data_IF_582526021084
#
_entry.id   IF_582526021084
#
_cell.length_a   1.000
_cell.length_b   1.000
_cell.length_c   1.000
_cell.angle_alpha   90.00
_cell.angle_beta   90.00
_cell.angle_gamma   90.00
#
_symmetry.space_group_name_H-M   'P 1'
#
loop_
_entity.id
_entity.type
_entity.pdbx_description
1 polymer ?
#
# COMPACT_ATOMS: atom_id res chain seq x y z
N UNK A 1 -11.57 18.06 -17.18
CA UNK A 1 -10.95 18.54 -18.01
C UNK A 1 -9.84 19.96 -18.20
N UNK A 2 -9.65 20.07 -16.98
CA UNK A 2 -9.23 21.32 -16.41
C UNK A 2 -7.57 20.99 -16.04
N UNK A 3 -7.70 20.23 -15.73
CA UNK A 3 -6.39 19.03 -14.88
C UNK A 3 -5.25 18.22 -15.82
N UNK A 4 -6.06 18.21 -17.08
CA UNK A 4 -5.00 18.14 -18.36
C UNK A 4 -4.35 19.34 -19.18
N UNK A 5 -4.88 20.19 -18.80
CA UNK A 5 -4.59 21.66 -19.25
C UNK A 5 -2.83 22.87 -18.58
N UNK A 6 -2.47 21.22 -18.33
CA UNK A 6 -0.49 21.37 -17.38
C UNK A 6 0.17 20.75 -18.05
N UNK A 7 -0.16 20.13 -19.22
CA UNK A 7 1.04 19.02 -20.48
C UNK A 7 0.37 17.97 -20.74
N UNK A 8 1.55 17.34 -21.51
CA UNK A 8 1.04 15.81 -21.86
C UNK A 8 1.11 14.57 -20.34
N UNK A 9 0.27 13.65 -20.65
CA UNK A 9 0.09 12.53 -19.54
C UNK A 9 1.85 11.69 -19.71
N UNK A 10 2.22 11.36 -18.82
CA UNK A 10 3.35 10.37 -18.76
C UNK A 10 2.68 9.07 -18.35
N UNK A 11 2.84 8.04 -19.27
CA UNK A 11 2.60 6.71 -18.80
C UNK A 11 3.46 5.71 -18.49
N UNK A 12 3.63 5.33 -17.04
CA UNK A 12 4.96 4.74 -16.91
C UNK A 12 4.25 3.19 -16.91
N UNK A 13 5.18 2.09 -17.53
CA UNK A 13 4.68 0.88 -17.83
C UNK A 13 5.66 0.03 -17.17
N UNK A 14 5.10 -0.52 -16.02
CA UNK A 14 6.18 -1.85 -15.65
C UNK A 14 5.40 -3.57 -16.62
N UNK A 15 6.53 -3.66 -17.60
CA UNK A 15 6.01 -4.97 -18.58
C UNK A 15 6.27 -6.06 -17.92
N UNK A 16 6.49 -6.17 -16.90
CA UNK A 16 6.24 -7.65 -15.65
C UNK A 16 4.82 -7.48 -15.20
N UNK A 17 3.81 -6.32 -15.28
CA UNK A 17 2.61 -6.23 -15.09
C UNK A 17 1.60 -7.10 -15.41
N UNK A 18 0.62 -8.03 -15.07
CA UNK A 18 -0.31 -9.20 -15.48
C UNK A 18 -0.85 -8.56 -16.79
N UNK A 19 -0.67 -8.94 -18.01
CA UNK A 19 -1.67 -8.56 -19.44
C UNK A 19 -0.87 -6.87 -19.53
N UNK A 20 0.21 -6.26 -19.12
CA UNK A 20 0.73 -5.23 -19.40
C UNK A 20 0.24 -4.44 -21.01
N UNK A 21 0.75 -5.18 -21.74
CA UNK A 21 0.50 -4.87 -23.42
C UNK A 21 -1.28 -4.41 -23.59
N UNK A 22 -1.79 -5.69 -23.36
CA UNK A 22 -3.58 -5.05 -23.15
C UNK A 22 -4.30 -4.34 -22.35
N UNK A 23 -3.40 -3.48 -21.44
CA UNK A 23 -3.77 -2.75 -20.46
C UNK A 23 -2.86 -1.28 -21.10
N UNK A 24 -2.04 -1.53 -21.58
CA UNK A 24 -1.70 -0.36 -22.34
C UNK A 24 -2.39 0.25 -23.66
N UNK A 25 -2.82 -1.20 -24.24
CA UNK A 25 -3.74 -0.59 -25.75
C UNK A 25 -4.64 -0.08 -25.48
N UNK A 26 -5.62 -0.46 -24.09
CA UNK A 26 -7.11 0.23 -23.62
C UNK A 26 -6.59 1.54 -23.00
N UNK A 27 -5.91 1.75 -23.03
CA UNK A 27 -5.38 3.14 -21.76
C UNK A 27 -4.72 4.47 -22.99
N UNK A 28 -4.65 3.77 -24.44
CA UNK A 28 -3.70 4.35 -25.54
C UNK A 28 -5.34 5.01 -26.28
N UNK A 29 -6.11 3.78 -26.47
CA UNK A 29 -7.56 4.02 -26.86
C UNK A 29 -8.04 5.03 -26.56
N UNK A 30 -8.35 4.79 -25.17
CA UNK A 30 -9.12 6.09 -24.09
C UNK A 30 -8.57 7.32 -24.07
N UNK A 31 -6.83 7.59 -24.19
CA UNK A 31 -6.24 8.88 -23.90
C UNK A 31 -6.79 9.36 -26.01
N UNK A 32 -6.67 8.40 -26.76
CA UNK A 32 -6.12 9.04 -27.88
C UNK A 32 -7.46 9.27 -28.34
N UNK A 33 -8.78 9.12 -28.25
CA UNK A 33 -9.90 8.85 -27.97
C UNK A 33 -10.72 10.71 -27.75
N UNK A 34 -9.76 10.86 -26.32
CA UNK A 34 -10.26 11.92 -25.85
C UNK A 34 -9.31 13.16 -26.06
N UNK A 35 -8.50 12.64 -27.04
CA UNK A 35 -7.43 14.20 -27.95
C UNK A 35 -6.31 14.37 -27.07
N UNK A 36 -5.78 13.43 -25.95
CA UNK A 36 -4.61 13.98 -24.75
C UNK A 36 -3.81 13.22 -25.36
N UNK A 37 -2.53 14.24 -25.09
CA UNK A 37 -1.39 13.53 -25.48
C UNK A 37 -0.86 12.77 -24.73
N UNK A 38 -0.08 12.22 -24.29
CA UNK A 38 0.49 11.16 -23.73
C UNK A 38 2.13 10.59 -24.24
N UNK A 39 2.59 10.73 -23.16
CA UNK A 39 3.96 9.82 -23.89
C UNK A 39 4.08 8.64 -22.88
N UNK A 40 4.89 7.30 -23.02
CA UNK A 40 5.30 6.07 -22.42
C UNK A 40 6.62 6.07 -22.23
N UNK A 41 6.91 5.70 -20.73
CA UNK A 41 8.05 5.33 -20.16
C UNK A 41 7.99 3.87 -19.76
N UNK A 42 8.78 3.03 -20.29
CA UNK A 42 8.94 1.46 -20.17
C UNK A 42 9.96 1.20 -19.07
N UNK A 43 9.69 0.25 -17.48
CA UNK A 43 10.74 -0.18 -16.87
C UNK A 43 11.42 -0.97 -17.28
N UNK A 44 12.60 -1.01 -16.89
CA UNK A 44 13.63 -1.78 -17.18
C UNK A 44 13.83 -2.65 -15.70
N UNK A 45 13.66 -2.37 -14.76
CA UNK A 45 14.69 -2.34 -13.40
C UNK A 45 13.63 -2.11 -12.00
N UNK A 46 14.43 -2.43 -11.15
CA UNK A 46 13.51 -1.55 -9.67
C UNK A 46 14.39 -0.25 -9.60
N UNK A 47 13.35 0.72 -9.73
CA UNK A 47 13.70 2.41 -9.11
C UNK A 47 13.39 2.90 -10.14
N UNK A 48 13.36 2.13 -11.44
CA UNK A 48 13.43 3.06 -13.08
C UNK A 48 11.72 3.87 -13.15
N UNK A 49 10.96 3.48 -12.26
CA UNK A 49 9.42 4.16 -12.10
C UNK A 49 9.89 5.36 -11.31
N UNK A 50 10.23 5.34 -10.24
CA UNK A 50 10.81 6.60 -9.60
C UNK A 50 11.77 7.74 -10.33
N UNK A 51 12.58 6.80 -11.46
CA UNK A 51 13.67 8.34 -12.03
C UNK A 51 12.49 8.55 -12.72
N UNK A 52 11.82 7.95 -13.34
CA UNK A 52 10.97 8.42 -15.08
C UNK A 52 9.94 9.68 -14.08
N UNK A 53 9.38 9.12 -13.05
CA UNK A 53 8.59 10.05 -12.36
C UNK A 53 9.26 11.62 -11.80
N UNK A 54 10.41 11.53 -11.22
CA UNK A 54 10.95 12.68 -10.47
C UNK A 54 11.82 13.57 -11.96
N UNK A 55 12.47 12.93 -12.56
CA UNK A 55 13.07 13.63 -14.24
C UNK A 55 11.78 14.50 -14.73
N UNK A 56 10.62 13.95 -14.81
CA UNK A 56 9.53 14.63 -15.85
C UNK A 56 8.46 15.34 -14.76
N UNK A 57 8.18 15.27 -13.48
CA UNK A 57 7.53 15.82 -12.81
C UNK A 57 7.28 17.20 -12.72
N UNK A 58 7.95 17.98 -13.18
CA UNK A 58 7.60 19.43 -13.42
C UNK A 58 7.19 19.74 -15.04
N UNK A 59 6.82 18.64 -16.26
CA UNK A 59 6.71 18.89 -17.53
C UNK A 59 5.72 17.74 -17.87
N UNK A 60 4.85 17.04 -17.09
CA UNK A 60 3.85 16.51 -17.07
C UNK A 60 2.40 17.07 -16.68
N UNK A 61 1.00 16.84 -17.16
CA UNK A 61 -0.03 17.39 -16.26
C UNK A 61 -0.16 16.16 -15.03
N UNK A 62 -0.05 15.14 -15.77
CA UNK A 62 0.11 13.76 -14.43
C UNK A 62 0.78 12.66 -15.08
N UNK A 63 1.21 12.35 -13.62
CA UNK A 63 2.10 10.52 -13.91
C UNK A 63 0.78 9.60 -13.97
N UNK A 64 0.55 8.77 -15.03
CA UNK A 64 -0.22 7.59 -14.87
C UNK A 64 1.13 6.10 -14.94
N UNK A 65 0.35 5.47 -13.50
CA UNK A 65 1.61 4.36 -13.46
C UNK A 65 0.27 2.87 -14.00
N UNK A 66 0.76 2.40 -14.93
CA UNK A 66 0.33 1.02 -15.13
C UNK A 66 1.57 -0.32 -14.73
N UNK A 67 1.00 -1.04 -13.46
CA UNK A 67 1.71 -1.83 -12.48
C UNK A 67 1.21 -2.23 -11.24
N UNK A 68 2.09 -2.78 -10.39
CA UNK A 68 1.43 -3.20 -8.93
C UNK A 68 1.29 -2.15 -8.01
N UNK A 69 1.74 -2.38 -6.92
CA UNK A 69 1.98 -1.93 -5.36
C UNK A 69 3.20 -1.57 -5.62
N UNK A 70 4.60 -2.04 -5.81
CA UNK A 70 5.80 -1.60 -5.99
C UNK A 70 5.48 -0.83 -6.76
N UNK A 71 5.58 -0.58 -8.32
CA UNK A 71 5.62 -0.01 -9.13
C UNK A 71 4.83 2.00 -8.81
N UNK A 72 3.92 1.47 -7.88
CA UNK A 72 2.94 2.33 -7.65
C UNK A 72 3.71 3.04 -6.40
N UNK A 73 4.41 2.76 -5.73
CA UNK A 73 5.43 3.09 -4.80
C UNK A 73 6.51 4.14 -4.88
N UNK A 74 6.90 3.21 -6.02
CA UNK A 74 8.18 4.32 -6.37
C UNK A 74 7.87 5.44 -6.98
N UNK A 75 6.87 5.07 -7.54
CA UNK A 75 6.43 6.84 -8.24
C UNK A 75 6.10 7.67 -7.41
N UNK A 76 4.82 7.08 -5.96
CA UNK A 76 4.41 8.08 -5.51
C UNK A 76 5.35 8.50 -4.23
N UNK A 77 6.48 8.18 -4.34
CA UNK A 77 7.64 8.65 -3.04
C UNK A 77 8.98 9.34 -3.96
N UNK A 78 8.61 9.24 -5.27
CA UNK A 78 9.28 10.03 -6.32
C UNK A 78 8.59 11.24 -6.05
N UNK A 79 7.08 11.46 -6.01
CA UNK A 79 6.31 12.45 -6.52
C UNK A 79 5.64 13.31 -5.26
N UNK A 80 6.29 12.45 -4.20
CA UNK A 80 6.01 12.93 -2.29
C UNK A 80 6.09 14.47 -2.97
N UNK A 81 5.08 15.54 -2.07
CA UNK A 81 4.54 17.03 -1.99
C UNK A 81 5.02 17.46 -3.43
N UNK A 82 5.05 17.17 -4.33
CA UNK A 82 5.24 17.70 -6.05
C UNK A 82 3.47 18.67 -6.25
N UNK A 83 2.74 17.91 -5.54
CA UNK A 83 1.31 18.08 -5.86
C UNK A 83 1.01 17.57 -7.43
N UNK A 84 2.03 16.91 -7.62
CA UNK A 84 1.75 16.18 -9.60
C UNK A 84 0.61 15.26 -8.97
N UNK A 85 -0.62 15.16 -10.21
CA UNK A 85 -1.70 13.85 -9.67
C UNK A 85 -0.85 12.56 -10.54
N UNK A 86 -1.08 11.32 -9.75
CA UNK A 86 -0.90 9.89 -9.98
C UNK A 86 -2.70 9.31 -10.60
N UNK A 87 -2.49 8.92 -11.53
CA UNK A 87 -3.24 7.86 -12.40
C UNK A 87 -3.00 6.60 -12.26
N UNK A 88 -3.75 6.11 -11.56
CA UNK A 88 -3.35 4.40 -11.35
C UNK A 88 -4.02 3.60 -12.70
N UNK A 89 -3.15 2.20 -13.17
CA UNK A 89 -3.90 1.66 -14.48
C UNK A 89 -3.75 0.23 -13.04
N UNK A 90 -4.41 -0.57 -13.05
CA UNK A 90 -4.16 -1.75 -11.96
C UNK A 90 -3.61 -2.89 -12.75
N UNK A 91 -1.89 -2.95 -13.13
CA UNK A 91 -2.01 -4.40 -13.55
C UNK A 91 -1.54 -5.39 -12.45
N UNK A 92 -1.17 -4.84 -11.30
CA UNK A 92 -0.74 -6.20 -10.50
C UNK A 92 -2.06 -7.13 -9.92
N UNK A 93 -1.08 -8.05 -9.03
CA UNK A 93 -2.09 -9.09 -8.24
C UNK A 93 -3.09 -8.44 -7.16
N UNK A 94 -2.43 -7.13 -6.30
CA UNK A 94 -2.56 -7.29 -4.65
C UNK A 94 -3.50 -5.71 -5.54
N UNK A 95 -2.54 -4.84 -6.26
CA UNK A 95 -3.44 -3.41 -6.32
C UNK A 95 -4.25 -2.73 -4.85
N UNK A 96 -3.76 -2.66 -3.88
CA UNK A 96 -4.45 -2.67 -2.71
C UNK A 96 -4.63 -0.79 -2.84
N UNK A 97 -3.99 -0.21 -2.73
CA UNK A 97 -3.86 1.20 -2.75
C UNK A 97 -5.11 1.45 -4.21
N UNK A 98 -5.24 1.12 -5.34
CA UNK A 98 -5.97 1.01 -6.56
C UNK A 98 -7.85 0.45 -5.67
N UNK A 99 -7.69 -0.44 -5.38
CA UNK A 99 -8.53 -0.73 -4.87
C UNK A 99 -9.35 -0.05 -3.04
N UNK A 100 -8.59 0.47 -2.66
CA UNK A 100 -8.58 1.33 -1.65
C UNK A 100 -9.22 3.06 -1.83
N UNK A 101 -8.87 3.44 -2.85
CA UNK A 101 -9.39 4.35 -4.09
C UNK A 101 -10.58 4.54 -4.68
N UNK A 102 -11.14 2.98 -4.71
CA UNK A 102 -12.20 2.90 -5.70
C UNK A 102 -11.64 2.73 -6.84
N UNK A 103 -10.39 2.79 -7.57
CA UNK A 103 -9.79 3.13 -8.80
C UNK A 103 -10.82 1.49 -9.56
N UNK A 104 -11.30 1.56 -10.56
CA UNK A 104 -11.71 0.34 -11.13
C UNK A 104 -10.53 -0.48 -11.68
N UNK A 105 -10.93 -2.19 -11.74
CA UNK A 105 -9.62 -2.86 -11.94
C UNK A 105 -10.01 -3.17 -13.38
N UNK A 106 -10.88 -2.56 -14.17
CA UNK A 106 -10.95 -2.66 -15.95
C UNK A 106 -10.13 -1.58 -15.97
N UNK A 107 -9.07 -1.95 -17.52
CA UNK A 107 -9.02 -1.07 -18.17
C UNK A 107 -8.73 0.09 -18.22
N UNK A 108 -10.14 0.18 -19.49
CA UNK A 108 -10.45 0.99 -19.84
C UNK A 108 -11.34 2.28 -18.85
N UNK A 109 -11.99 1.64 -17.77
CA UNK A 109 -12.29 2.68 -16.84
C UNK A 109 -11.33 3.16 -15.98
N UNK A 110 -10.79 2.14 -15.52
CA UNK A 110 -9.26 3.32 -15.33
C UNK A 110 -8.69 4.38 -15.45
N UNK A 111 -8.72 4.25 -17.00
CA UNK A 111 -7.71 5.25 -17.78
C UNK A 111 -9.00 6.64 -17.72
N UNK A 112 -10.38 6.29 -17.89
CA UNK A 112 -11.83 7.38 -18.30
C UNK A 112 -11.45 7.88 -16.63
N UNK A 113 -10.98 7.35 -15.15
CA UNK A 113 -10.70 7.87 -14.29
C UNK A 113 -9.30 8.79 -14.16
N UNK A 114 -8.08 8.63 -15.11
CA UNK A 114 -7.39 9.56 -15.49
C UNK A 114 -7.71 10.73 -16.17
N UNK A 115 -8.73 11.13 -17.03
CA UNK A 115 -9.32 11.70 -17.59
C UNK A 115 -10.39 12.80 -17.20
N UNK A 116 -11.24 12.19 -15.93
CA UNK A 116 -12.63 12.26 -15.87
C UNK A 116 -12.84 12.46 -14.10
N UNK A 117 -11.38 11.95 -13.85
CA UNK A 117 -11.22 11.68 -11.92
C UNK A 117 -11.51 12.89 -11.21
N UNK A 118 -11.44 13.19 -10.12
CA UNK A 118 -10.63 14.27 -9.16
C UNK A 118 -9.58 13.98 -8.25
N UNK A 119 -8.82 15.17 -8.30
CA UNK A 119 -7.51 14.72 -7.25
C UNK A 119 -8.32 15.14 -6.34
N UNK A 120 -7.04 13.65 -5.36
CA UNK A 120 -7.81 13.67 -4.06
C UNK A 120 -6.25 13.43 -3.12
N UNK A 121 -6.11 13.98 -2.35
CA UNK A 121 -5.06 14.15 -1.39
C UNK A 121 -5.00 12.95 -0.18
N UNK A 122 -3.57 12.29 0.13
CA UNK A 122 -3.32 10.81 0.52
C UNK A 122 -2.49 11.36 1.31
N UNK A 123 -2.36 10.92 2.56
CA UNK A 123 -1.38 10.39 3.43
C UNK A 123 -0.13 9.40 2.76
N UNK A 124 1.22 10.03 3.47
CA UNK A 124 1.97 8.29 3.28
C UNK A 124 2.93 8.71 4.77
N UNK A 125 3.03 6.85 4.79
CA UNK A 125 4.03 6.66 5.94
C UNK A 125 5.15 7.07 5.76
N UNK A 126 6.37 7.62 6.17
CA UNK A 126 7.51 7.30 5.78
C UNK A 126 8.00 6.70 7.30
N UNK A 127 8.75 5.15 6.74
CA UNK A 127 9.37 4.55 8.01
C UNK A 127 10.73 4.67 7.97
N UNK A 128 11.58 4.97 8.92
CA UNK A 128 13.15 4.55 9.09
C UNK A 128 13.46 4.17 9.80
N UNK A 129 14.48 2.87 9.15
CA UNK A 129 15.22 1.61 9.55
C UNK A 129 16.50 2.04 9.31
N UNK A 130 17.51 1.89 10.20
CA UNK A 130 18.79 1.54 10.08
C UNK A 130 19.15 3.05 9.11
N UNK A 131 18.78 3.98 9.25
CA UNK A 131 18.80 5.97 9.14
C UNK A 131 18.23 5.86 7.94
N UNK A 132 18.13 5.21 7.17
CA UNK A 132 17.40 4.99 5.89
C UNK A 132 16.10 5.20 5.49
N UNK A 133 15.24 6.33 4.74
CA UNK A 133 13.81 6.65 5.13
C UNK A 133 13.18 5.83 3.74
N UNK A 134 11.77 4.87 4.08
CA UNK A 134 11.13 4.22 3.27
C UNK A 134 9.54 4.46 3.07
N UNK A 135 9.31 4.93 2.24
CA UNK A 135 8.23 5.65 1.90
C UNK A 135 7.07 4.50 1.91
N UNK A 136 5.87 4.39 2.42
CA UNK A 136 4.66 3.51 2.26
C UNK A 136 3.12 3.60 1.77
N UNK A 137 2.37 3.40 1.31
CA UNK A 137 1.35 3.84 0.84
C UNK A 137 -0.04 3.39 1.72
N UNK A 138 0.57 1.65 2.00
CA UNK A 138 -0.73 0.95 2.62
C UNK A 138 -0.35 0.53 3.83
N UNK A 139 1.08 -0.47 4.39
CA UNK A 139 1.30 -0.29 5.42
C UNK A 139 2.70 -0.39 5.73
N UNK A 140 3.48 -0.27 6.96
CA UNK A 140 4.87 -0.65 7.97
C UNK A 140 4.71 -1.86 8.45
N UNK A 141 4.63 -3.24 8.82
CA UNK A 141 4.95 -4.20 9.45
C UNK A 141 5.82 -4.90 9.98
N UNK A 142 5.69 -5.70 11.38
CA UNK A 142 6.77 -6.86 11.50
C UNK A 142 5.67 -7.91 12.12
N UNK A 143 6.11 -9.06 11.95
CA UNK A 143 5.53 -10.25 12.32
C UNK A 143 4.87 -11.24 11.47
N UNK A 144 3.60 -11.80 11.33
CA UNK A 144 3.33 -12.97 10.78
C UNK A 144 3.37 -12.29 9.12
N UNK A 145 2.89 -11.05 9.27
CA UNK A 145 2.47 -11.05 7.68
C UNK A 145 3.79 -10.89 6.90
N UNK A 146 5.47 -10.42 7.62
CA UNK A 146 6.61 -10.53 6.92
C UNK A 146 6.88 -12.15 6.77
N UNK A 147 7.10 -12.94 8.19
CA UNK A 147 6.88 -14.27 7.49
C UNK A 147 6.70 -14.62 6.62
N UNK A 148 4.76 -14.57 6.59
CA UNK A 148 4.27 -15.03 5.09
C UNK A 148 5.07 -14.87 3.97
N UNK A 149 5.62 -13.30 3.93
CA UNK A 149 6.07 -12.33 2.59
C UNK A 149 7.71 -13.27 2.37
N UNK A 150 8.38 -13.71 3.48
CA UNK A 150 9.37 -14.34 3.07
C UNK A 150 9.76 -16.08 2.77
N UNK A 151 8.08 -16.57 3.53
CA UNK A 151 8.24 -17.64 3.17
C UNK A 151 7.19 -17.82 1.41
N UNK A 152 6.47 -16.81 0.95
CA UNK A 152 5.74 -17.36 0.28
C UNK A 152 6.70 -16.82 -1.36
N UNK A 153 7.17 -17.33 -2.17
CA UNK A 153 7.75 -17.37 -3.36
C UNK A 153 7.53 -16.32 -4.64
N UNK A 154 8.16 -15.87 -5.05
CA UNK A 154 7.20 -14.97 -6.27
C UNK A 154 6.21 -15.71 -7.07
N UNK A 155 6.89 -16.99 -7.25
CA UNK A 155 6.43 -17.83 -8.22
C UNK A 155 5.15 -18.08 -7.72
N UNK A 156 4.83 -18.49 -6.69
CA UNK A 156 3.62 -18.94 -5.23
C UNK A 156 2.47 -17.53 -5.56
N UNK A 157 2.89 -16.65 -5.44
CA UNK A 157 2.58 -15.51 -5.48
C UNK A 157 1.49 -15.13 -7.36
N UNK A 158 2.40 -15.37 -8.14
CA UNK A 158 1.90 -15.52 -9.17
C UNK A 158 1.17 -16.40 -9.96
N UNK A 159 1.26 -17.65 -9.43
CA UNK A 159 0.15 -18.94 -10.15
C UNK A 159 -1.21 -18.66 -8.80
N UNK A 160 -0.66 -18.54 -8.07
CA UNK A 160 -2.00 -19.53 -6.92
C UNK A 160 -2.45 -18.22 -6.26
N UNK A 161 -2.48 -16.83 -6.16
CA UNK A 161 -3.42 -15.42 -6.08
C UNK A 161 -3.33 -15.54 -4.48
N UNK A 162 -4.61 -15.22 -3.99
CA UNK A 162 -5.11 -15.29 -2.49
C UNK A 162 -5.34 -16.93 -2.23
N UNK A 163 -5.16 -18.07 -2.80
CA UNK A 163 -4.95 -19.51 -2.12
C UNK A 163 -3.63 -19.71 -1.63
N UNK A 164 -2.26 -19.28 -2.33
CA UNK A 164 -0.62 -19.63 -2.19
C UNK A 164 -0.99 -18.95 -0.60
N UNK A 165 -1.52 -16.99 -0.48
CA UNK A 165 -1.14 -16.90 0.68
C UNK A 165 -2.27 -17.65 1.87
N UNK A 166 -3.72 -18.11 1.73
CA UNK A 166 -4.01 -18.96 2.75
C UNK A 166 -3.20 -20.09 3.29
N UNK A 167 -2.82 -20.95 1.96
CA UNK A 167 -1.69 -22.14 2.67
C UNK A 167 -0.44 -21.24 3.67
N UNK A 168 0.28 -20.04 3.33
CA UNK A 168 1.29 -19.72 3.71
C UNK A 168 0.47 -19.26 5.08
N UNK A 169 -0.52 -18.46 5.31
CA UNK A 169 -0.82 -18.03 6.52
C UNK A 169 -1.50 -19.19 7.42
N UNK A 170 -1.57 -20.67 7.26
CA UNK A 170 -2.12 -21.77 7.57
C UNK A 170 -0.85 -22.29 7.96
N UNK A 171 0.42 -21.81 7.47
CA UNK A 171 1.47 -22.49 8.11
C UNK A 171 2.06 -21.69 9.14
N UNK A 172 2.01 -20.59 9.18
CA UNK A 172 2.11 -19.19 9.77
C UNK A 172 1.27 -19.73 11.48
N UNK A 173 0.09 -20.06 10.89
CA UNK A 173 -0.49 -20.35 12.24
C UNK A 173 -0.23 -22.03 12.99
N UNK A 174 0.21 -22.60 11.84
CA UNK A 174 0.74 -23.96 13.01
C UNK A 174 2.29 -23.96 13.71
N UNK A 175 3.07 -22.35 12.93
CA UNK A 175 4.04 -22.10 13.54
C UNK A 175 4.11 -20.91 14.14
N UNK A 176 3.16 -20.94 15.08
CA UNK A 176 2.50 -19.86 15.91
C UNK A 176 3.80 -19.09 16.90
N UNK A 177 4.18 -17.99 16.97
CA UNK A 177 5.27 -17.48 17.61
C UNK A 177 4.83 -15.87 18.06
N UNK A 178 5.01 -15.51 19.01
CA UNK A 178 5.27 -14.31 19.64
C UNK A 178 6.57 -13.35 20.01
N UNK A 179 6.24 -12.56 19.78
CA UNK A 179 7.65 -11.19 20.40
C UNK A 179 7.00 -10.76 21.04
N UNK A 180 8.08 -9.64 22.02
CA UNK A 180 7.73 -8.44 23.10
C UNK A 180 8.00 -7.53 22.33
N UNK A 181 7.13 -6.58 22.39
CA UNK A 181 6.79 -5.47 21.57
C UNK A 181 6.63 -4.18 22.24
N UNK A 182 7.94 -3.72 22.12
CA UNK A 182 7.98 -2.08 22.80
C UNK A 182 7.62 -1.06 21.47
N UNK A 183 6.57 -0.26 22.13
CA UNK A 183 5.88 0.90 21.02
C UNK A 183 5.74 2.25 21.87
N UNK A 184 6.23 3.08 20.77
CA UNK A 184 5.71 4.50 21.05
C UNK A 184 4.74 5.24 20.95
N UNK A 185 3.62 5.58 20.72
CA UNK A 185 2.42 6.44 19.98
C UNK A 185 2.29 7.74 20.55
N UNK A 186 3.02 8.75 19.95
CA UNK A 186 2.68 10.29 19.96
C UNK A 186 3.42 10.89 21.66
N UNK A 187 4.33 9.80 21.67
CA UNK A 187 5.20 9.79 23.16
C UNK A 187 4.68 9.18 24.15
N UNK A 188 3.49 8.40 24.10
CA UNK A 188 2.71 7.71 24.66
C UNK A 188 3.32 6.24 24.46
N UNK A 189 3.85 5.61 25.20
CA UNK A 189 3.95 3.98 25.87
C UNK A 189 3.41 2.89 25.70
N UNK A 190 3.43 2.20 25.10
CA UNK A 190 2.97 0.49 25.18
C UNK A 190 3.93 -0.45 25.07
N UNK A 191 3.74 -1.89 26.32
CA UNK A 191 4.40 -2.70 26.34
C UNK A 191 3.08 -4.59 25.88
N UNK A 192 3.67 -4.76 24.65
CA UNK A 192 2.71 -6.05 25.04
C UNK A 192 3.23 -7.06 24.34
N UNK A 193 3.24 -8.51 24.46
CA UNK A 193 3.54 -10.00 23.55
C UNK A 193 2.99 -9.56 22.26
N UNK A 194 2.88 -9.75 21.08
CA UNK A 194 2.39 -9.58 19.89
C UNK A 194 2.82 -11.01 19.03
N UNK A 195 1.95 -11.08 17.93
CA UNK A 195 2.31 -11.95 16.93
C UNK A 195 2.23 -11.25 15.64
N UNK A 196 1.96 -9.66 15.37
CA UNK A 196 2.01 -8.45 14.61
C UNK A 196 1.89 -7.60 15.46
N UNK A 197 2.44 -6.39 14.60
CA UNK A 197 2.74 -4.96 14.74
C UNK A 197 2.62 -4.51 13.34
N UNK A 198 1.53 -3.83 13.35
CA UNK A 198 1.56 -3.15 11.80
C UNK A 198 0.83 -1.45 11.93
N UNK A 199 1.95 -1.07 11.18
CA UNK A 199 1.56 0.73 11.28
C UNK A 199 0.66 0.83 10.05
N UNK A 200 -0.53 1.14 9.77
CA UNK A 200 -1.67 0.62 8.61
C UNK A 200 -2.00 2.37 8.18
N UNK A 201 -1.97 2.65 6.74
CA UNK A 201 -2.64 3.78 6.32
C UNK A 201 -3.92 3.55 5.75
N UNK A 202 -3.86 2.43 4.75
CA UNK A 202 -5.01 1.46 4.60
C UNK A 202 -5.70 0.79 5.14
N UNK A 203 -7.03 0.91 5.52
CA UNK A 203 -7.48 -0.13 6.72
C UNK A 203 -8.35 -1.46 6.11
N UNK A 204 -8.22 -1.86 4.76
CA UNK A 204 -8.83 -2.50 4.22
C UNK A 204 -7.62 -3.66 2.84
N UNK A 205 -8.23 -4.97 2.53
CA UNK A 205 -7.14 -5.82 1.85
C UNK A 205 -8.42 -6.87 1.36
N UNK A 206 -8.17 -7.07 0.03
CA UNK A 206 -9.35 -8.05 -0.67
C UNK A 206 -10.45 -7.30 -0.70
N UNK A 207 -10.66 -5.89 -1.31
CA UNK A 207 -12.27 -5.68 -1.94
C UNK A 207 -12.89 -5.46 -0.11
N UNK A 208 -12.27 -4.93 0.83
CA UNK A 208 -13.43 -5.14 2.36
C UNK A 208 -13.21 -6.71 2.88
N UNK A 209 -12.66 -7.26 2.18
CA UNK A 209 -13.32 -8.77 2.91
C UNK A 209 -12.37 -8.93 3.76
N UNK A 210 -10.95 -8.31 4.38
CA UNK A 210 -10.48 -8.36 5.81
C UNK A 210 -10.33 -7.10 5.66
N UNK A 211 -10.65 -6.37 6.95
CA UNK A 211 -10.33 -5.33 7.51
C UNK A 211 -9.31 -5.08 8.77
N UNK A 212 -8.10 -4.88 8.32
CA UNK A 212 -7.02 -4.49 9.43
C UNK A 212 -7.29 -3.77 10.71
N UNK A 213 -8.10 -2.60 11.12
CA UNK A 213 -8.78 -2.33 12.14
C UNK A 213 -10.01 -1.18 11.92
N UNK A 214 -10.63 -0.83 12.69
CA UNK A 214 -11.62 0.15 12.89
C UNK A 214 -11.45 1.25 12.54
N UNK A 215 -12.02 1.71 11.52
CA UNK A 215 -12.31 3.67 11.24
C UNK A 215 -10.40 4.06 10.57
N UNK A 216 -9.58 3.08 10.26
CA UNK A 216 -8.14 3.66 9.39
C UNK A 216 -8.71 4.64 8.25
N UNK A 217 -8.13 5.67 7.86
CA UNK A 217 -8.19 6.51 6.89
C UNK A 217 -6.89 6.61 6.21
N UNK A 218 -7.18 7.33 5.19
CA UNK A 218 -5.91 7.55 4.54
C UNK A 218 -5.56 9.17 4.23
N UNK A 219 -6.43 9.54 4.76
CA UNK A 219 -6.33 11.24 4.42
C UNK A 219 -7.10 12.18 5.60
N UNK A 220 -6.55 11.25 7.11
CA UNK A 220 -6.83 12.31 8.05
C UNK A 220 -5.86 12.90 8.66
N UNK A 221 -4.58 13.11 8.20
CA UNK A 221 -3.26 13.45 8.74
C UNK A 221 -2.72 12.30 10.02
N UNK A 222 -3.55 11.05 10.06
CA UNK A 222 -2.71 9.95 10.88
C UNK A 222 -2.49 8.58 10.56
N UNK A 223 -1.71 8.19 11.28
CA UNK A 223 -1.52 6.26 10.95
C UNK A 223 -2.41 5.79 11.73
N UNK A 224 -2.50 4.64 11.85
CA UNK A 224 -2.81 3.51 12.73
C UNK A 224 -2.37 2.20 13.32
N UNK A 225 -1.57 2.16 14.57
CA UNK A 225 -1.45 0.92 14.81
C UNK A 225 -2.09 0.14 14.88
N UNK A 226 -2.04 -1.36 14.38
CA UNK A 226 -3.10 -2.36 14.33
C UNK A 226 -2.24 -3.47 14.93
N UNK A 227 -2.26 -3.73 16.40
CA UNK A 227 -1.38 -4.65 17.24
C UNK A 227 -2.30 -6.16 17.63
N UNK A 228 -1.73 -6.91 17.05
CA UNK A 228 -2.35 -8.46 17.14
C UNK A 228 -1.70 -9.49 18.09
N UNK A 229 -2.52 -9.15 19.22
CA UNK A 229 -1.64 -9.88 20.61
C UNK A 229 -2.28 -11.58 20.86
N UNK A 230 -3.16 -12.10 20.07
CA UNK A 230 -3.28 -13.72 20.10
C UNK A 230 -2.09 -14.70 21.05
N UNK A 231 -2.59 -15.20 22.61
CA UNK A 231 -1.57 -16.11 22.89
C UNK A 231 -1.32 -17.47 22.54
N UNK A 232 -1.93 -17.82 21.56
CA UNK A 232 -2.15 -19.07 21.17
C UNK A 232 -2.29 -19.22 19.70
N UNK A 233 -2.43 -20.04 18.94
CA UNK A 233 -2.65 -20.78 17.59
C UNK A 233 -4.36 -20.44 17.35
N UNK A 234 -4.73 -21.23 18.24
CA UNK A 234 -6.37 -21.05 18.54
C UNK A 234 -6.76 -19.64 18.35
N UNK A 235 -6.33 -18.77 19.26
CA UNK A 235 -6.68 -17.18 19.49
C UNK A 235 -6.25 -16.45 17.86
N UNK A 236 -5.29 -17.03 17.40
CA UNK A 236 -4.83 -16.02 16.28
C UNK A 236 -6.18 -16.22 15.05
N UNK A 237 -6.35 -17.97 14.85
CA UNK A 237 -7.54 -18.24 13.92
C UNK A 237 -8.47 -17.27 14.29
N UNK A 238 -9.13 -17.19 15.47
CA UNK A 238 -10.26 -16.39 16.41
C UNK A 238 -10.31 -15.13 16.11
N UNK A 239 -8.79 -14.01 15.64
CA UNK A 239 -8.64 -12.90 15.65
C UNK A 239 -9.14 -12.94 13.57
N UNK A 240 -8.46 -13.52 13.17
CA UNK A 240 -8.63 -13.30 11.88
C UNK A 240 -10.10 -13.30 11.80
N UNK A 241 -10.64 -14.37 12.33
CA UNK A 241 -12.18 -14.56 12.04
C UNK A 241 -13.10 -13.35 12.34
N UNK A 242 -12.63 -12.74 13.26
CA UNK A 242 -13.00 -11.04 13.99
C UNK A 242 -12.70 -10.34 12.90
N UNK A 243 -11.23 -10.10 12.12
CA UNK A 243 -11.23 -8.67 11.32
C UNK A 243 -12.09 -9.76 9.99
N UNK A 244 -12.01 -11.02 9.40
CA UNK A 244 -13.20 -11.25 8.40
C UNK A 244 -14.87 -10.51 8.84
N UNK A 245 -15.67 -10.92 10.39
CA UNK A 245 -16.64 -10.30 10.46
C UNK A 245 -16.23 -8.42 11.16
N UNK A 246 -15.06 -7.83 10.68
CA UNK A 246 -15.42 -6.31 11.45
C UNK A 246 -15.62 -6.23 12.71
N UNK A 247 -15.11 -6.79 13.54
CA UNK A 247 -15.62 -7.11 15.07
C UNK A 247 -14.19 -6.69 15.93
N UNK A 248 -14.14 -5.96 16.17
CA UNK A 248 -12.69 -5.18 17.03
C UNK A 248 -12.71 -5.19 18.42
N UNK A 249 -13.85 -5.67 18.71
CA UNK A 249 -14.28 -5.54 20.49
C UNK A 249 -13.91 -6.69 21.40
N UNK A 250 -12.49 -7.20 21.00
CA UNK A 250 -11.54 -7.65 22.34
C UNK A 250 -9.81 -7.21 22.67
N UNK A 251 -10.05 -5.96 23.32
CA UNK A 251 -9.33 -5.34 23.80
C UNK A 251 -7.94 -5.81 23.76
N UNK A 252 -8.14 -7.00 25.07
CA UNK A 252 -6.96 -7.51 25.44
C UNK A 252 -6.06 -8.66 24.08
N UNK A 253 -6.33 -8.34 22.86
CA UNK A 253 -6.06 -9.16 21.79
C UNK A 253 -5.92 -7.79 20.45
N UNK A 254 -6.71 -7.08 20.54
CA UNK A 254 -6.74 -6.11 19.31
C UNK A 254 -6.21 -5.18 20.04
N UNK A 255 -5.78 -4.58 19.52
CA UNK A 255 -5.07 -3.09 20.35
C UNK A 255 -4.68 -1.82 19.06
N UNK A 256 -5.82 -0.82 18.96
CA UNK A 256 -5.78 0.30 17.97
C UNK A 256 -5.44 1.47 18.12
N UNK A 257 -4.64 2.40 17.76
CA UNK A 257 -4.31 3.82 18.04
C UNK A 257 -4.42 4.10 17.28
N UNK A 258 -4.69 5.50 16.81
CA UNK A 258 -4.21 7.22 15.70
C UNK A 258 -3.23 7.44 16.25
N UNK A 259 -2.29 7.69 15.39
CA UNK A 259 -1.14 8.64 15.71
C UNK A 259 -0.68 9.42 15.08
N UNK A 260 0.47 10.14 14.84
CA UNK A 260 1.10 11.05 14.19
C UNK A 260 2.80 10.75 13.85
N UNK A 261 3.12 10.12 14.96
CA UNK A 261 4.45 9.23 15.23
C UNK A 261 4.42 7.61 16.02
N UNK A 262 5.39 7.07 15.46
CA UNK A 262 5.56 5.92 16.07
C UNK A 262 6.77 5.32 15.93
N UNK A 263 7.42 4.67 17.14
CA UNK A 263 8.69 4.15 17.68
C UNK A 263 7.94 2.92 17.93
N UNK A 264 9.09 1.72 17.30
CA UNK A 264 8.50 0.09 17.35
C UNK A 264 10.06 -0.19 17.73
N UNK A 265 10.29 -1.17 18.81
CA UNK A 265 11.20 -2.06 19.31
C UNK A 265 10.94 -3.43 19.44
N UNK A 266 11.64 -4.72 18.86
CA UNK A 266 11.08 -5.89 19.41
C UNK A 266 12.22 -6.44 19.94
N UNK A 267 11.64 -7.53 20.51
CA UNK A 267 12.89 -8.96 21.69
C UNK A 267 12.02 -10.16 21.30
N UNK A 268 12.49 -11.37 20.37
CA UNK A 268 13.68 -10.70 19.73
C UNK A 268 13.79 -9.83 18.99
N UNK A 269 14.87 -9.38 18.09
CA UNK A 269 14.61 -8.31 16.88
C UNK A 269 13.86 -9.15 15.08
N UNK A 270 12.39 -8.20 15.16
CA UNK A 270 11.84 -8.86 13.98
C UNK A 270 12.21 -8.06 12.50
N UNK A 271 11.95 -8.74 11.34
CA UNK A 271 12.14 -8.09 9.93
C UNK A 271 10.91 -7.45 9.73
N UNK A 272 11.19 -6.16 9.22
CA UNK A 272 10.64 -4.65 8.93
C UNK A 272 9.91 -5.14 7.29
N UNK A 273 8.82 -5.31 7.24
CA UNK A 273 8.49 -4.63 5.89
C UNK A 273 7.85 -3.14 5.79
N UNK A 274 7.91 -2.45 4.46
CA UNK A 274 7.22 -1.56 4.05
C UNK A 274 6.46 -1.78 2.78
N UNK A 275 4.60 -2.26 2.36
CA UNK A 275 4.24 -1.81 1.28
C UNK A 275 4.82 -3.30 0.83
N UNK A 276 5.29 -4.21 1.38
CA UNK A 276 5.24 -5.74 1.01
C UNK A 276 6.89 -5.88 0.51
N UNK A 277 7.77 -5.01 0.90
CA UNK A 277 9.70 -5.36 0.87
C UNK A 277 9.38 -5.15 2.19
N UNK A 278 10.85 -6.20 2.43
CA UNK A 278 12.21 -5.91 3.38
C UNK A 278 12.67 -5.24 3.58
N UNK A 279 12.60 -3.75 4.33
CA UNK A 279 13.41 -2.76 4.20
C UNK A 279 14.22 -2.88 5.64
N UNK A 280 14.37 -3.61 6.65
CA UNK A 280 15.39 -4.33 7.60
C UNK A 280 14.97 -4.93 8.88
N UNK A 281 15.47 -4.52 10.05
CA UNK A 281 15.10 -4.90 11.23
C UNK A 281 14.98 -4.24 12.46
N UNK A 282 14.20 -4.38 13.28
CA UNK A 282 13.55 -3.15 14.66
C UNK A 282 14.62 -3.13 14.74
N UNK A 283 14.58 -2.05 15.56
CA UNK A 283 13.95 -0.96 15.87
C UNK A 283 13.35 -0.12 14.59
N UNK A 284 12.86 0.55 15.06
CA UNK A 284 12.13 1.30 13.56
C UNK A 284 11.70 2.01 14.21
N UNK A 285 11.14 3.73 13.33
CA UNK A 285 10.05 5.02 13.47
C UNK A 285 9.62 4.98 12.24
N UNK A 286 8.24 5.49 12.49
CA UNK A 286 7.34 6.10 11.43
C UNK A 286 6.61 7.19 11.67
N UNK A 287 6.66 8.13 10.54
CA UNK A 287 5.85 9.12 10.60
C UNK A 287 4.85 9.63 9.58
N UNK A 288 3.54 10.22 10.05
CA UNK A 288 3.04 10.23 8.70
C UNK A 288 2.99 11.63 8.15
N UNK A 289 3.11 11.36 6.87
CA UNK A 289 3.33 12.36 5.97
C UNK A 289 2.17 13.07 5.56
N UNK A 290 1.34 13.71 5.80
CA UNK A 290 -0.12 14.68 5.50
C UNK A 290 0.01 14.86 4.46
N UNK A 291 -0.67 14.61 3.68
CA UNK A 291 -1.60 14.68 2.23
C UNK A 291 0.09 14.73 1.08
N UNK A 292 0.67 13.92 1.90
CA UNK A 292 2.26 13.81 0.48
C UNK A 292 1.57 12.96 -0.71
N UNK A 293 0.72 12.29 -1.08
CA UNK A 293 0.57 11.92 -2.48
C UNK A 293 -0.93 12.79 -2.77
N UNK A 294 -0.61 12.92 -3.84
CA UNK A 294 -2.27 13.23 -4.84
C UNK A 294 -2.44 12.22 -6.02
N UNK A 295 -3.46 11.74 -5.95
CA UNK A 295 -4.00 10.54 -6.66
C UNK A 295 -5.23 11.25 -7.52
N UNK A 296 -5.86 10.91 -8.70
CA UNK A 296 -7.11 10.82 -9.68
C UNK A 296 -8.25 9.58 -9.02
N UNK A 297 -8.73 10.13 -8.65
CA UNK A 297 -9.88 9.02 -8.04
C UNK A 297 -11.43 9.10 -8.65
N UNK A 298 -12.19 8.13 -8.75
CA UNK A 298 -13.81 8.39 -9.12
C UNK A 298 -14.10 9.17 -8.77
N UNK A 299 -15.04 9.98 -9.78
CA UNK A 299 -16.01 11.40 -9.09
C UNK A 299 -17.10 9.98 -8.40
N UNK A 300 -17.18 10.52 -7.25
CA UNK A 300 -18.68 9.98 -6.70
C UNK A 300 -20.11 10.33 -7.24
N UNK A 301 -21.03 9.92 -7.90
CA UNK A 301 -21.92 9.74 -8.30
C UNK A 301 -22.80 10.09 -7.36
N UNK A 302 -23.49 11.00 -7.06
CA UNK A 302 -24.06 11.51 -5.59
C UNK A 302 -26.08 10.78 -6.48
#
# INVERSE_FOLDING_TARGET
>A
MELLSGGPLLLIVNPAARRAARIVAHARRVFTDAGVAFEEAWTERPGHAAEFASARAGDVATVVVLGGDGTLKEVVGALAHSGRPVGILPGGTGNLVARALGIPMEASRAARVVLDGVPHAMDLGCLRVGGQPHWFAFSASVGVDVRMLARTPARVKRWFGPLGYAATALGEILDFRTFQARITVDGVPLARDAAEVMIANIGSVLNDVLVLGPHIRADDGRLDLCLYAPASAAQAIGVLWRMARQRFDAPERLVFRAGRSFSVDCEPPQQVQADGELVGTTPFDVQVDEGAAMFLIPRVSN
#
